data_IF_837297887801
#
_entry.id   IF_837297887801
#
_cell.length_a   1.000
_cell.length_b   1.000
_cell.length_c   1.000
_cell.angle_alpha   90.00
_cell.angle_beta   90.00
_cell.angle_gamma   90.00
#
_symmetry.space_group_name_H-M   'P 1'
#
loop_
_entity.id
_entity.type
_entity.pdbx_description
1 polymer ?
#
# COMPACT_ATOMS: atom_id res chain seq x y z
N UNK A 1 -18.66 31.36 8.30
CA UNK A 1 -18.65 29.83 8.05
C UNK A 1 -17.72 29.63 6.98
N UNK A 2 -16.51 28.95 6.99
CA UNK A 2 -15.49 28.75 5.74
C UNK A 2 -15.95 27.66 5.08
N UNK A 3 -16.19 28.23 4.02
CA UNK A 3 -16.57 27.36 2.79
C UNK A 3 -15.68 26.08 2.40
N UNK A 4 -16.53 24.82 3.01
CA UNK A 4 -15.89 23.46 1.98
C UNK A 4 -15.29 23.47 0.83
N UNK A 5 -14.71 24.07 0.30
CA UNK A 5 -13.89 24.26 -0.93
C UNK A 5 -13.34 22.80 -1.53
N UNK A 6 -12.87 21.79 -2.31
CA UNK A 6 -12.25 20.84 -2.38
C UNK A 6 -10.71 21.08 -2.80
N UNK A 7 -10.47 22.33 -2.38
CA UNK A 7 -9.41 22.89 -2.83
C UNK A 7 -7.90 22.53 -1.42
N UNK A 8 -8.48 22.16 -0.48
CA UNK A 8 -7.90 22.14 0.62
C UNK A 8 -6.99 20.91 1.16
N UNK A 9 -6.62 20.07 0.26
CA UNK A 9 -5.66 18.88 0.41
C UNK A 9 -4.28 19.60 0.60
N UNK A 10 -4.03 20.66 0.10
CA UNK A 10 -2.60 21.19 -0.20
C UNK A 10 -1.86 21.83 0.84
N UNK A 11 -3.19 22.59 1.63
CA UNK A 11 -2.46 22.56 3.13
C UNK A 11 -2.43 21.25 4.24
N UNK A 12 -3.38 20.85 4.24
CA UNK A 12 -3.54 19.17 4.48
C UNK A 12 -2.23 18.18 5.17
N UNK A 13 -1.90 18.46 3.77
CA UNK A 13 -1.12 17.66 3.09
C UNK A 13 0.71 18.40 3.37
N UNK A 14 0.14 19.62 3.66
CA UNK A 14 1.92 20.18 4.12
C UNK A 14 1.95 20.14 5.79
N UNK A 15 0.72 20.23 6.13
CA UNK A 15 0.51 19.89 8.02
C UNK A 15 0.89 18.43 8.24
N UNK A 16 0.92 17.27 7.39
CA UNK A 16 0.93 16.24 7.24
C UNK A 16 2.77 16.18 7.40
N UNK A 17 3.42 16.38 6.14
CA UNK A 17 4.25 16.22 6.00
C UNK A 17 5.60 17.22 7.25
N UNK A 18 4.93 18.39 7.70
CA UNK A 18 6.00 19.08 8.29
C UNK A 18 5.35 18.11 9.67
N UNK A 19 4.31 17.16 10.65
CA UNK A 19 4.70 16.68 11.29
C UNK A 19 5.39 15.43 12.09
N UNK A 20 5.12 14.77 10.44
CA UNK A 20 5.87 13.70 10.14
C UNK A 20 7.65 14.03 10.42
N UNK A 21 8.04 14.96 9.17
CA UNK A 21 9.76 15.19 9.19
C UNK A 21 9.68 15.68 10.77
N UNK A 22 9.00 16.18 11.64
CA UNK A 22 9.30 16.65 12.93
C UNK A 22 9.37 15.81 14.25
N UNK A 23 8.59 14.42 13.78
CA UNK A 23 8.52 13.05 14.64
C UNK A 23 9.78 12.37 14.20
N UNK A 24 9.76 12.20 12.95
CA UNK A 24 10.98 11.48 12.22
C UNK A 24 12.41 12.03 12.92
N UNK A 25 12.50 13.22 12.88
CA UNK A 25 13.69 13.95 13.26
C UNK A 25 14.08 13.64 14.84
N UNK A 26 13.10 13.60 15.72
CA UNK A 26 13.62 13.08 16.93
C UNK A 26 13.08 11.69 16.93
N UNK A 27 12.56 10.97 16.59
CA UNK A 27 12.33 9.30 17.09
C UNK A 27 13.28 9.01 16.27
N UNK A 28 13.66 9.04 14.93
CA UNK A 28 14.60 8.25 14.60
C UNK A 28 16.30 8.66 15.49
N UNK A 29 16.99 9.25 15.65
CA UNK A 29 17.74 9.56 16.72
C UNK A 29 17.32 8.88 18.04
N UNK A 30 16.50 8.73 18.62
CA UNK A 30 16.22 7.99 19.77
C UNK A 30 16.02 7.05 19.45
N UNK A 31 14.97 5.84 18.61
CA UNK A 31 15.25 4.67 18.49
C UNK A 31 16.72 4.00 18.20
N UNK A 32 17.31 5.30 17.36
CA UNK A 32 18.87 4.47 16.92
C UNK A 32 19.57 4.84 17.97
N UNK A 33 19.55 5.28 18.95
CA UNK A 33 20.48 5.50 20.50
C UNK A 33 20.09 4.03 20.92
N UNK A 34 18.56 3.33 21.06
CA UNK A 34 18.31 2.61 22.12
C UNK A 34 18.63 1.46 21.31
N UNK A 35 18.47 0.99 19.84
CA UNK A 35 18.62 -0.24 19.30
C UNK A 35 19.85 -0.40 18.75
N UNK A 36 20.55 0.62 18.79
CA UNK A 36 22.22 0.19 18.66
C UNK A 36 22.94 -0.43 20.08
N UNK A 37 22.33 0.00 21.17
CA UNK A 37 22.69 -0.85 22.73
C UNK A 37 22.19 -1.90 22.74
N UNK A 38 20.34 -2.50 22.06
CA UNK A 38 20.30 -3.91 22.09
C UNK A 38 20.48 -4.57 21.21
N UNK A 39 20.52 -4.32 19.78
CA UNK A 39 20.76 -5.23 18.28
C UNK A 39 21.42 -4.15 17.41
N UNK A 40 23.00 -4.53 17.66
CA UNK A 40 23.52 -3.60 16.42
C UNK A 40 23.41 -4.24 15.23
N UNK A 41 23.47 -3.50 14.36
CA UNK A 41 23.47 -3.32 13.08
C UNK A 41 21.92 -3.61 12.50
N UNK A 42 20.77 -3.27 13.36
CA UNK A 42 19.15 -3.52 12.83
C UNK A 42 19.25 -2.25 12.06
N UNK A 43 18.41 -2.74 10.65
CA UNK A 43 17.60 -1.34 9.83
C UNK A 43 16.41 -1.08 10.67
N UNK A 44 15.83 0.09 11.32
CA UNK A 44 14.70 0.06 11.84
C UNK A 44 13.89 0.12 10.56
N UNK A 45 12.97 -0.53 10.67
CA UNK A 45 11.13 0.09 9.97
C UNK A 45 10.58 1.15 10.59
N UNK A 46 10.51 2.26 9.29
CA UNK A 46 9.57 3.10 9.68
C UNK A 46 8.22 3.29 8.95
N UNK A 47 7.26 4.01 9.06
CA UNK A 47 6.05 3.65 8.02
C UNK A 47 5.93 4.03 6.92
N UNK A 48 5.42 3.89 6.29
CA UNK A 48 5.39 4.36 4.69
C UNK A 48 5.23 6.18 4.73
N UNK A 49 4.87 6.60 5.28
CA UNK A 49 5.34 8.17 5.23
C UNK A 49 6.59 8.92 5.41
N UNK A 50 7.90 8.07 6.02
CA UNK A 50 9.11 8.30 5.79
C UNK A 50 9.55 8.48 3.91
N UNK A 51 8.79 7.71 3.20
CA UNK A 51 8.96 7.86 1.83
C UNK A 51 8.34 8.97 0.91
N UNK A 52 7.31 9.61 1.51
CA UNK A 52 6.39 10.49 1.19
C UNK A 52 7.47 12.08 1.01
N UNK A 53 8.44 12.36 1.95
CA UNK A 53 9.30 13.73 1.36
C UNK A 53 9.97 13.29 0.77
N UNK A 54 10.64 12.56 0.00
CA UNK A 54 11.37 12.19 -0.84
C UNK A 54 11.29 12.14 -2.16
N UNK A 55 9.29 11.82 -2.28
CA UNK A 55 9.24 11.96 -3.69
C UNK A 55 7.37 12.57 -3.85
N UNK A 56 6.98 14.07 -3.27
CA UNK A 56 6.09 14.26 -2.84
C UNK A 56 4.86 14.00 -4.31
N UNK A 57 5.26 14.62 -5.49
CA UNK A 57 4.69 14.59 -6.25
C UNK A 57 4.40 13.19 -6.94
N UNK A 58 5.05 11.91 -6.76
CA UNK A 58 4.72 10.66 -7.09
C UNK A 58 3.47 10.36 -6.27
N UNK A 59 3.72 10.53 -4.77
CA UNK A 59 2.34 10.35 -3.68
C UNK A 59 1.07 10.69 -4.30
N UNK A 60 1.26 12.06 -4.77
CA UNK A 60 -0.17 12.52 -4.89
C UNK A 60 -0.58 11.74 -6.33
N UNK A 61 -0.08 11.50 -7.59
CA UNK A 61 -0.42 10.82 -8.57
C UNK A 61 -0.64 9.51 -8.24
N UNK A 62 -0.13 8.53 -7.13
CA UNK A 62 -0.60 7.78 -6.88
C UNK A 62 -1.79 7.35 -5.77
N UNK A 63 -2.03 8.19 -4.98
CA UNK A 63 -2.85 8.53 -4.28
C UNK A 63 -4.59 8.53 -5.46
N UNK A 64 -4.22 9.82 -6.67
CA UNK A 64 -5.46 9.52 -7.09
C UNK A 64 -5.67 8.63 -8.05
N UNK A 65 -4.32 8.25 -8.53
CA UNK A 65 -4.34 6.58 -9.42
C UNK A 65 -5.14 5.20 -8.57
N UNK A 66 -5.11 5.55 -7.09
CA UNK A 66 -5.54 4.31 -6.55
C UNK A 66 -6.88 4.99 -5.87
N UNK A 67 -7.23 5.74 -5.75
CA UNK A 67 -8.44 6.59 -5.59
C UNK A 67 -9.33 6.13 -6.81
N UNK A 68 -9.30 6.36 -8.25
CA UNK A 68 -9.64 5.98 -8.84
C UNK A 68 -9.81 4.31 -9.43
N UNK A 69 -8.56 3.38 -9.44
CA UNK A 69 -8.84 2.29 -9.26
C UNK A 69 -9.62 1.72 -7.99
N UNK A 70 -9.77 1.84 -6.90
CA UNK A 70 -10.48 1.81 -5.99
C UNK A 70 -12.14 2.08 -6.12
N UNK A 71 -12.19 3.66 -6.54
CA UNK A 71 -13.95 3.46 -6.99
C UNK A 71 -14.12 2.45 -8.28
N UNK A 72 -13.32 2.39 -9.06
CA UNK A 72 -13.91 1.37 -10.21
C UNK A 72 -13.98 0.09 -9.74
N UNK A 73 -13.25 -0.79 -9.01
CA UNK A 73 -13.62 -1.38 -7.70
C UNK A 73 -14.63 -1.95 -7.10
N UNK A 74 -14.75 -0.60 -6.35
CA UNK A 74 -16.14 -0.19 -5.76
C UNK A 74 -17.48 -0.60 -7.03
N UNK A 75 -17.55 -0.24 -7.85
CA UNK A 75 -18.51 0.21 -8.86
C UNK A 75 -18.72 -1.44 -9.49
N UNK A 76 -17.52 -2.36 -9.57
CA UNK A 76 -17.42 -2.83 -10.66
C UNK A 76 -17.44 -4.69 -9.47
N UNK A 77 -17.12 -4.35 -8.48
CA UNK A 77 -17.11 -5.88 -7.71
C UNK A 77 -18.48 -6.38 -7.27
N UNK A 78 -19.36 -5.33 -6.67
CA UNK A 78 -21.14 -5.60 -6.57
C UNK A 78 -21.58 -6.14 -7.63
N UNK A 79 -21.62 -6.11 -8.79
CA UNK A 79 -22.28 -6.49 -10.18
C UNK A 79 -21.43 -8.23 -9.96
N UNK A 80 -20.46 -8.40 -9.79
CA UNK A 80 -19.80 -10.12 -9.83
C UNK A 80 -20.50 -11.02 -8.37
N UNK A 81 -21.40 -10.02 -7.00
CA UNK A 81 -22.01 -10.68 -6.18
C UNK A 81 -20.95 -10.43 -5.00
N UNK A 82 -19.55 -9.63 -5.33
CA UNK A 82 -18.88 -9.73 -4.65
C UNK A 82 -19.48 -8.23 -3.84
N UNK A 83 -18.92 -8.49 -2.13
CA UNK A 83 -18.86 -7.32 -1.34
C UNK A 83 -18.75 -5.73 -1.31
N UNK A 84 -19.15 -4.93 -1.77
CA UNK A 84 -19.71 -3.19 -2.05
C UNK A 84 -18.47 -2.85 -0.28
N UNK A 85 -17.13 -2.79 -1.19
CA UNK A 85 -16.06 -2.04 -0.10
C UNK A 85 -16.05 -0.67 -0.70
N UNK A 86 -16.09 0.34 0.59
CA UNK A 86 -15.99 1.81 0.61
C UNK A 86 -14.32 2.23 0.70
N UNK A 87 -14.42 2.53 -0.47
CA UNK A 87 -12.46 3.04 -0.47
C UNK A 87 -12.58 4.19 0.57
N UNK A 88 -11.22 3.75 1.65
CA UNK A 88 -10.88 4.81 2.69
C UNK A 88 -9.83 5.61 2.39
N UNK A 89 -9.96 7.03 2.71
CA UNK A 89 -8.99 7.97 2.50
C UNK A 89 -7.53 7.71 2.73
N UNK A 90 -7.64 7.36 4.03
CA UNK A 90 -6.22 6.96 4.95
C UNK A 90 -5.51 6.34 3.94
N UNK A 91 -6.11 4.57 3.43
CA UNK A 91 -5.77 3.65 2.68
C UNK A 91 -5.33 3.64 1.49
N UNK A 92 -6.31 4.66 0.80
CA UNK A 92 -5.60 4.91 -0.85
C UNK A 92 -4.74 5.88 -0.56
N UNK A 93 -4.55 6.85 0.49
CA UNK A 93 -3.28 8.13 0.75
C UNK A 93 -2.11 7.35 0.84
N UNK A 94 -2.01 6.58 1.79
CA UNK A 94 -1.02 5.87 2.76
C UNK A 94 -0.25 4.77 1.99
N UNK A 95 -1.27 3.79 1.27
CA UNK A 95 -0.95 2.37 0.59
C UNK A 95 -0.60 2.45 -0.65
N UNK A 96 -1.63 3.25 -1.07
CA UNK A 96 -1.73 3.90 -2.78
C UNK A 96 -0.87 5.20 -2.96
N UNK A 97 -0.38 6.00 -1.68
CA UNK A 97 1.18 6.84 -2.26
C UNK A 97 2.24 6.28 -2.07
N UNK A 98 2.40 5.23 -1.12
CA UNK A 98 3.78 4.22 -1.08
C UNK A 98 4.16 3.71 -2.64
N UNK A 99 2.08 2.89 -3.57
CA UNK A 99 2.63 2.45 -4.24
C UNK A 99 3.22 3.14 -5.43
N UNK A 100 2.96 4.24 -4.95
CA UNK A 100 2.75 5.44 -6.49
C UNK A 100 4.24 5.71 -6.73
N UNK A 101 4.83 5.95 -4.95
CA UNK A 101 6.48 5.86 -4.95
C UNK A 101 7.41 4.96 -5.31
N UNK A 102 7.27 3.71 -5.16
CA UNK A 102 7.98 2.61 -6.00
C UNK A 102 7.34 2.17 -7.43
N UNK A 103 6.02 2.92 -7.88
CA UNK A 103 5.95 2.97 -9.00
C UNK A 103 6.80 3.40 -10.22
N UNK A 104 6.39 5.03 -9.21
CA UNK A 104 7.83 6.44 -9.67
C UNK A 104 9.16 5.69 -9.77
N UNK A 105 9.64 4.87 -9.00
CA UNK A 105 10.82 4.43 -8.74
C UNK A 105 11.02 3.79 -9.76
N UNK A 106 10.51 2.79 -10.50
CA UNK A 106 10.71 1.50 -11.43
C UNK A 106 10.25 2.13 -12.60
N UNK A 107 9.01 2.72 -12.81
CA UNK A 107 8.16 3.03 -14.23
C UNK A 107 8.30 4.56 -14.56
N UNK A 108 8.81 5.33 -13.77
CA UNK A 108 8.39 6.82 -13.89
C UNK A 108 7.10 6.98 -13.65
N UNK A 109 6.95 8.14 -14.36
CA UNK A 109 5.08 9.03 -14.46
C UNK A 109 3.84 7.56 -14.99
N UNK A 110 4.60 7.20 -15.64
CA UNK A 110 3.39 5.97 -15.92
C UNK A 110 3.62 4.73 -15.34
N UNK A 111 4.56 4.34 -14.70
CA UNK A 111 4.66 3.28 -13.66
C UNK A 111 3.99 3.74 -12.14
N UNK A 112 3.72 4.88 -12.01
CA UNK A 112 3.38 5.73 -10.55
C UNK A 112 1.64 5.57 -10.52
N UNK A 113 1.19 5.70 -11.84
CA UNK A 113 -0.09 5.69 -12.26
C UNK A 113 -0.73 4.50 -12.75
N UNK A 114 0.21 3.72 -13.51
CA UNK A 114 -0.60 2.26 -13.07
C UNK A 114 -0.64 1.36 -12.36
N UNK A 115 1.00 1.30 -11.58
CA UNK A 115 0.60 1.00 -10.20
C UNK A 115 -0.47 1.47 -9.55
N UNK A 116 -0.69 2.67 -8.92
CA UNK A 116 -1.56 3.20 -8.42
C UNK A 116 -3.26 2.59 -8.88
N UNK A 117 -3.62 2.63 -9.85
CA UNK A 117 -4.63 2.31 -10.27
C UNK A 117 -4.86 0.18 -10.14
N UNK A 118 -3.61 -0.28 -10.33
CA UNK A 118 -3.59 -1.51 -10.02
C UNK A 118 -3.26 -1.72 -8.71
N UNK A 119 -3.17 -0.47 -7.92
CA UNK A 119 -3.30 -1.53 -6.26
C UNK A 119 -4.40 -0.95 -5.59
N UNK A 120 -5.25 -0.03 -6.20
CA UNK A 120 -6.40 0.48 -5.90
C UNK A 120 -7.69 -0.60 -5.97
N UNK A 121 -7.39 -1.43 -7.12
CA UNK A 121 -8.19 -2.63 -7.47
C UNK A 121 -7.67 -3.57 -6.78
N UNK A 122 -6.59 -4.28 -5.85
CA UNK A 122 -6.07 -4.76 -5.45
C UNK A 122 -6.80 -4.98 -3.94
N UNK A 123 -6.99 -3.68 -3.75
CA UNK A 123 -7.16 -3.02 -2.31
C UNK A 123 -8.23 -2.92 -1.80
N UNK A 124 -9.81 -3.21 -3.08
CA UNK A 124 -11.02 -3.87 -2.84
C UNK A 124 -11.20 -5.02 -3.47
N UNK A 125 -10.51 -5.82 -4.25
CA UNK A 125 -10.87 -7.23 -4.67
C UNK A 125 -10.51 -7.65 -3.41
N UNK A 126 -9.08 -7.85 -3.15
CA UNK A 126 -8.59 -8.82 -1.92
C UNK A 126 -9.92 -8.34 -0.39
N UNK A 127 -10.24 -7.44 -0.12
CA UNK A 127 -10.84 -7.62 1.06
C UNK A 127 -12.75 -8.02 0.44
N UNK A 128 -12.92 -8.14 -0.76
CA UNK A 128 -13.66 -8.40 -1.21
C UNK A 128 -14.44 -9.89 -1.11
N UNK A 129 -13.06 -10.98 -1.13
CA UNK A 129 -13.35 -12.28 -0.93
C UNK A 129 -13.18 -12.83 0.06
N UNK A 130 -12.21 -11.51 1.01
CA UNK A 130 -12.22 -11.60 3.35
C UNK A 130 -13.43 -11.94 3.68
N UNK A 131 -14.22 -10.53 3.25
CA UNK A 131 -15.18 -10.71 4.05
C UNK A 131 -16.16 -11.77 4.20
N UNK A 132 -16.58 -12.64 3.30
CA UNK A 132 -17.33 -13.86 3.59
C UNK A 132 -16.62 -14.50 4.82
N UNK A 133 -15.75 -14.72 4.61
CA UNK A 133 -14.79 -15.55 5.31
C UNK A 133 -14.78 -15.53 6.56
N UNK A 134 -14.61 -13.96 7.13
CA UNK A 134 -14.74 -13.14 8.27
C UNK A 134 -16.05 -13.54 8.63
N UNK A 135 -17.52 -12.95 7.89
CA UNK A 135 -18.61 -13.46 8.35
C UNK A 135 -18.94 -15.20 8.80
N UNK A 136 -17.73 -15.98 8.13
CA UNK A 136 -18.06 -17.63 8.78
C UNK A 136 -17.32 -17.33 10.39
N UNK A 137 -16.76 -16.59 10.84
CA UNK A 137 -16.00 -16.66 11.75
C UNK A 137 -16.74 -15.84 12.85
N UNK A 138 -17.85 -15.06 12.56
CA UNK A 138 -19.12 -14.01 12.97
C UNK A 138 -18.31 -12.78 13.24
N UNK A 139 -17.67 -12.18 12.73
CA UNK A 139 -17.12 -10.80 12.43
C UNK A 139 -17.89 -10.55 10.70
N UNK A 140 -18.58 -9.70 11.28
CA UNK A 140 -19.97 -9.13 10.30
C UNK A 140 -19.40 -7.25 9.96
N UNK A 141 -19.16 -7.16 8.71
CA UNK A 141 -18.99 -5.83 8.47
C UNK A 141 -17.62 -5.39 8.37
N UNK A 142 -16.88 -6.52 8.90
CA UNK A 142 -15.54 -5.88 9.22
C UNK A 142 -14.36 -6.76 8.12
N UNK A 143 -13.41 -5.78 7.67
CA UNK A 143 -12.29 -6.29 7.14
C UNK A 143 -10.99 -5.22 7.38
N UNK A 144 -9.64 -5.68 6.94
CA UNK A 144 -8.47 -4.77 7.20
C UNK A 144 -8.50 -4.13 5.16
N UNK A 145 -7.87 -3.55 5.88
CA UNK A 145 -7.64 -2.39 4.82
C UNK A 145 -6.54 -2.29 4.09
N UNK A 146 -4.93 -3.17 4.54
CA UNK A 146 -3.90 -3.06 3.26
C UNK A 146 -3.46 -4.42 3.08
N UNK A 147 -3.37 -4.71 2.02
CA UNK A 147 -3.09 -5.60 0.74
C UNK A 147 -2.45 -6.92 1.27
N UNK A 148 -1.35 -6.60 2.34
CA UNK A 148 -0.32 -7.37 3.59
C UNK A 148 -1.14 -8.46 3.71
N UNK A 149 -1.67 -7.53 5.04
CA UNK A 149 -3.10 -8.00 6.05
C UNK A 149 -3.90 -8.71 5.37
N UNK A 150 -4.61 -8.64 4.46
CA UNK A 150 -5.50 -9.21 3.90
C UNK A 150 -4.93 -10.51 3.34
N UNK A 151 -4.17 -10.25 2.58
CA UNK A 151 -3.21 -11.89 2.12
C UNK A 151 -3.15 -12.40 3.37
N UNK A 152 -2.64 -12.16 4.06
CA UNK A 152 -2.04 -12.87 5.54
C UNK A 152 -3.48 -13.27 6.20
N UNK A 153 -4.09 -12.62 6.46
CA UNK A 153 -5.60 -12.99 6.90
C UNK A 153 -6.30 -13.84 5.45
N UNK A 154 -6.18 -14.19 4.65
CA UNK A 154 -7.08 -15.33 3.68
C UNK A 154 -6.38 -16.01 3.49
N UNK A 155 -4.81 -16.18 3.67
CA UNK A 155 -4.15 -17.28 4.30
C UNK A 155 -4.19 -17.80 5.29
N UNK A 156 -4.43 -17.57 6.00
CA UNK A 156 -4.55 -18.22 7.67
C UNK A 156 -6.38 -18.68 7.73
N UNK A 157 -6.92 -17.87 7.35
CA UNK A 157 -8.31 -18.34 7.46
C UNK A 157 -8.60 -19.59 6.90
N UNK A 158 -8.39 -19.83 5.40
CA UNK A 158 -8.90 -20.65 5.21
C UNK A 158 -7.70 -22.31 5.13
N UNK A 159 -6.69 -21.93 5.32
CA UNK A 159 -5.64 -22.73 6.71
C UNK A 159 -6.43 -23.51 7.75
N UNK A 160 -7.35 -22.34 8.75
CA UNK A 160 -8.43 -22.66 10.01
C UNK A 160 -9.39 -23.38 9.18
N UNK A 161 -10.18 -23.50 8.19
CA UNK A 161 -10.75 -23.96 7.39
C UNK A 161 -10.50 -25.93 7.49
N UNK A 162 -9.72 -25.67 7.22
CA UNK A 162 -8.77 -26.70 6.45
C UNK A 162 -8.91 -26.92 5.00
N UNK A 163 -9.30 -25.61 4.30
CA UNK A 163 -9.15 -25.84 3.16
C UNK A 163 -7.68 -25.71 2.35
N UNK A 164 -6.74 -26.57 2.44
CA UNK A 164 -5.15 -26.77 1.77
C UNK A 164 -5.11 -26.37 0.78
N UNK A 165 -5.83 -26.55 -0.43
CA UNK A 165 -6.13 -26.95 -1.87
C UNK A 165 -5.86 -24.75 -2.05
N UNK A 166 -6.58 -24.55 -1.72
CA UNK A 166 -7.09 -22.95 -1.66
C UNK A 166 -5.68 -22.04 -1.24
N UNK A 167 -5.17 -22.44 0.04
CA UNK A 167 -3.94 -21.95 0.26
C UNK A 167 -2.61 -21.94 -0.62
N UNK A 168 -2.58 -23.54 -0.90
CA UNK A 168 -1.47 -23.79 -1.94
C UNK A 168 -1.97 -22.88 -3.19
N UNK A 169 -2.92 -22.84 -4.08
CA UNK A 169 -3.12 -22.09 -4.64
C UNK A 169 -3.14 -20.49 -4.95
N UNK A 170 -3.34 -20.04 -3.67
CA UNK A 170 -2.74 -18.90 -3.06
C UNK A 170 -1.27 -18.60 -3.20
N UNK A 171 -0.46 -19.65 -2.29
CA UNK A 171 1.06 -19.53 -2.33
C UNK A 171 1.42 -19.32 -3.87
N UNK A 172 1.20 -20.43 -4.62
CA UNK A 172 1.67 -20.44 -5.71
C UNK A 172 1.16 -19.07 -6.90
N UNK A 173 0.24 -18.31 -6.26
CA UNK A 173 -0.53 -17.29 -7.20
C UNK A 173 0.75 -16.38 -6.98
N UNK A 174 0.95 -15.88 -5.47
CA UNK A 174 1.64 -15.21 -5.05
C UNK A 174 3.18 -15.15 -5.67
N UNK A 175 3.90 -16.64 -5.49
CA UNK A 175 5.20 -17.30 -5.99
C UNK A 175 5.13 -16.81 -7.17
N UNK A 176 4.08 -17.33 -8.38
CA UNK A 176 4.10 -16.79 -9.74
C UNK A 176 4.33 -15.29 -9.94
N UNK A 177 3.52 -14.30 -9.46
CA UNK A 177 3.32 -13.02 -9.24
C UNK A 177 5.08 -12.66 -9.14
N UNK A 178 5.39 -13.11 -7.85
CA UNK A 178 6.79 -12.84 -7.82
C UNK A 178 8.03 -13.39 -8.66
N UNK A 179 7.97 -14.23 -9.40
CA UNK A 179 8.53 -14.87 -10.27
C UNK A 179 8.44 -14.16 -11.46
N UNK A 180 6.99 -13.70 -12.10
CA UNK A 180 6.77 -12.94 -13.17
C UNK A 180 7.48 -11.10 -12.73
N UNK A 181 7.52 -11.16 -11.94
CA UNK A 181 8.16 -9.63 -11.75
C UNK A 181 10.04 -9.71 -11.38
N UNK A 182 10.26 -10.72 -10.35
CA UNK A 182 11.62 -10.66 -10.58
C UNK A 182 12.21 -11.40 -12.20
N UNK A 183 11.80 -11.78 -12.93
CA UNK A 183 12.14 -12.35 -14.18
C UNK A 183 11.89 -10.92 -15.30
N UNK A 184 11.41 -9.75 -14.67
CA UNK A 184 11.24 -8.34 -15.39
C UNK A 184 12.40 -7.58 -15.03
N UNK A 185 12.84 -7.85 -13.67
CA UNK A 185 14.02 -6.85 -12.87
C UNK A 185 14.72 -7.15 -13.26
N UNK A 186 15.25 -8.36 -13.73
CA UNK A 186 16.75 -8.97 -14.51
C UNK A 186 17.13 -8.02 -15.57
N UNK A 187 16.50 -6.80 -15.82
CA UNK A 187 17.39 -5.71 -17.18
C UNK A 187 17.77 -5.26 -16.48
N UNK A 188 19.49 -5.45 -16.15
CA UNK A 188 19.82 -4.51 -15.27
C UNK A 188 20.27 -3.26 -16.29
N UNK A 189 19.75 -1.93 -15.85
CA UNK A 189 19.84 -0.50 -16.10
C UNK A 189 21.16 -0.34 -16.24
N UNK A 190 22.18 0.21 -16.87
CA UNK A 190 23.35 0.34 -16.39
C UNK A 190 23.42 1.80 -15.76
N UNK A 191 24.27 1.64 -14.79
CA UNK A 191 25.57 2.68 -14.56
C UNK A 191 25.52 3.93 -15.33
N UNK A 192 24.96 5.28 -14.75
CA UNK A 192 26.35 6.26 -14.68
C UNK A 192 25.65 7.33 -13.97
N UNK A 193 26.28 7.45 -12.64
CA UNK A 193 27.15 8.90 -12.12
C UNK A 193 26.26 10.24 -11.76
N UNK A 194 26.25 10.64 -10.78
CA UNK A 194 26.54 11.84 -10.56
C UNK A 194 26.84 11.92 -9.08
N UNK A 195 27.75 11.97 -8.62
CA UNK A 195 28.48 12.63 -7.59
C UNK A 195 28.51 13.98 -7.70
N UNK A 196 28.04 14.58 -6.33
CA UNK A 196 28.84 15.90 -6.11
C UNK A 196 28.11 16.30 -4.77
N UNK A 197 29.39 16.05 -3.83
CA UNK A 197 29.65 17.32 -2.71
C UNK A 197 28.68 18.27 -2.25
#
# INVERSE_FOLDING_TARGET
MPSCSPFSLSPGSFVLYSGVRLLLNELVPAFRGIAMRIVPDAKPALDCPVLFPYAPNAVIVGFLATTVGSIIGMLVFPMFGLAMILPGLLTNFFAGGTAGVFGNALGGRRGAMIGGVIHGLFITFLPAILVPMLESYGFTGVTFSDSDVISSGLVLGHAFQNNWLFVALFIVFVAALAWFVNGKSAKPKGESVHESV
#
